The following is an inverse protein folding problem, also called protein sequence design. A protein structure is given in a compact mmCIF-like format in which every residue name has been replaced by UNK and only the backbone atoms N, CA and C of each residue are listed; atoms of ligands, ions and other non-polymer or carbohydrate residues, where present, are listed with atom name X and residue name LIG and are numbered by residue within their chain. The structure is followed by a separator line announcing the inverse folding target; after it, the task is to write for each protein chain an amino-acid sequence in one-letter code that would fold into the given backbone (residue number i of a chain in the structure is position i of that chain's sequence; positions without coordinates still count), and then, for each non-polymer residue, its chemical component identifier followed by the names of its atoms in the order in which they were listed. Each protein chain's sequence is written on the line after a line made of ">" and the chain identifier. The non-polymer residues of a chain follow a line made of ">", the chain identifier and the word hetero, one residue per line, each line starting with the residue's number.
data_IF_111972187520
#
_entry.id   IF_111972187520
#
_cell.length_a   1.000
_cell.length_b   1.000
_cell.length_c   1.000
_cell.angle_alpha   90.00
_cell.angle_beta   90.00
_cell.angle_gamma   90.00
#
_symmetry.space_group_name_H-M   'P 1'
#
loop_
_entity.id
_entity.type
_entity.pdbx_description
1 polymer ?
#
# COMPACT_ATOMS: atom_id res chain seq x y z
N UNK A 1 -27.64 -25.41 21.32
CA UNK A 1 -26.42 -25.71 20.78
C UNK A 1 -26.61 -27.29 20.52
N UNK A 2 -26.55 -27.83 19.55
CA UNK A 2 -26.28 -29.73 19.71
C UNK A 2 -25.12 -30.19 19.16
N UNK A 3 -24.05 -29.96 19.87
CA UNK A 3 -22.65 -31.26 19.76
C UNK A 3 -22.38 -32.01 19.06
N UNK A 4 -22.00 -32.43 18.25
CA UNK A 4 -22.03 -33.43 17.55
C UNK A 4 -20.61 -34.76 17.58
N UNK A 5 -20.73 -35.99 18.04
CA UNK A 5 -19.16 -36.35 18.45
C UNK A 5 -18.20 -36.22 16.99
N UNK A 6 -18.47 -35.75 15.99
CA UNK A 6 -17.24 -35.61 14.79
C UNK A 6 -16.88 -34.09 14.84
N UNK A 7 -17.14 -33.41 15.52
CA UNK A 7 -17.00 -32.11 16.03
C UNK A 7 -15.87 -32.00 17.16
N UNK A 8 -15.71 -32.93 18.05
CA UNK A 8 -14.55 -33.24 19.20
C UNK A 8 -13.24 -33.43 18.31
N UNK A 9 -13.43 -34.36 16.43
CA UNK A 9 -12.27 -34.92 16.32
C UNK A 9 -12.08 -33.68 15.31
N UNK A 10 -12.70 -33.04 14.62
CA UNK A 10 -12.62 -31.77 14.40
C UNK A 10 -11.07 -30.73 14.85
N UNK A 11 -11.96 -30.58 15.95
CA UNK A 11 -11.27 -29.41 16.84
C UNK A 11 -10.14 -30.36 17.75
N UNK A 12 -9.89 -31.83 17.87
CA UNK A 12 -8.74 -32.21 17.98
C UNK A 12 -7.46 -31.84 16.75
N UNK A 13 -8.52 -32.60 15.72
CA UNK A 13 -7.20 -32.38 14.61
C UNK A 13 -6.97 -30.63 14.08
N UNK A 14 -7.54 -29.37 14.34
CA UNK A 14 -7.20 -28.14 14.59
C UNK A 14 -6.58 -28.16 15.57
N UNK A 15 -6.62 -28.86 16.69
CA UNK A 15 -5.78 -28.46 17.81
C UNK A 15 -4.03 -28.46 17.45
N UNK A 16 -4.09 -30.00 16.81
CA UNK A 16 -2.72 -30.13 16.68
C UNK A 16 -1.84 -29.79 15.41
N UNK A 17 -2.50 -29.52 14.60
CA UNK A 17 -2.34 -28.70 13.26
C UNK A 17 -1.89 -27.18 13.82
N UNK A 18 -2.63 -26.50 14.93
CA UNK A 18 -2.04 -25.22 15.43
C UNK A 18 -0.83 -25.47 16.36
N UNK A 19 -0.19 -26.81 16.42
CA UNK A 19 0.75 -27.00 17.62
C UNK A 19 1.69 -27.45 16.62
N UNK A 20 1.92 -27.61 15.35
CA UNK A 20 2.43 -27.71 14.34
C UNK A 20 3.09 -29.27 14.18
N UNK A 21 2.10 -29.80 14.43
CA UNK A 21 2.34 -31.50 14.07
C UNK A 21 2.15 -31.28 12.36
N UNK A 22 2.86 -32.61 12.05
CA UNK A 22 3.16 -32.41 10.55
C UNK A 22 1.89 -33.53 10.18
N UNK A 23 1.47 -32.68 9.12
CA UNK A 23 -0.51 -33.23 8.74
C UNK A 23 -0.13 -34.67 8.50
N UNK A 24 0.93 -35.42 7.85
CA UNK A 24 0.98 -36.73 7.42
C UNK A 24 1.14 -37.60 8.74
N UNK A 25 1.10 -36.83 10.13
CA UNK A 25 1.33 -37.71 11.62
C UNK A 25 -0.22 -37.54 12.30
N UNK A 26 -0.86 -36.40 11.56
CA UNK A 26 -2.25 -36.16 11.97
C UNK A 26 -2.99 -37.19 10.56
N UNK A 27 -2.65 -37.65 10.01
CA UNK A 27 -3.32 -38.80 9.18
C UNK A 27 -3.74 -39.64 9.39
N UNK A 28 -1.75 -40.20 9.86
CA UNK A 28 -1.98 -41.46 10.61
C UNK A 28 -2.43 -41.86 11.82
N UNK A 29 -2.88 -40.53 12.80
CA UNK A 29 -3.39 -40.97 13.65
C UNK A 29 -5.03 -41.00 13.70
N UNK A 30 -5.51 -40.48 12.58
CA UNK A 30 -6.77 -40.61 12.53
C UNK A 30 -7.15 -41.69 11.87
N UNK A 31 -6.18 -42.79 11.53
CA UNK A 31 -6.30 -43.39 10.45
C UNK A 31 -6.81 -43.48 9.33
N UNK A 32 -6.60 -42.28 8.87
CA UNK A 32 -6.65 -41.87 7.16
C UNK A 32 -5.53 -42.31 6.21
N UNK A 33 -6.46 -42.50 4.96
CA UNK A 33 -5.16 -43.43 3.64
C UNK A 33 -4.42 -42.15 3.40
N UNK A 34 -5.51 -40.72 2.84
CA UNK A 34 -4.94 -40.16 2.23
C UNK A 34 -5.27 -38.75 3.04
N UNK A 35 -3.96 -37.63 3.05
CA UNK A 35 -3.47 -36.63 3.43
C UNK A 35 -4.58 -35.18 2.88
N UNK A 36 -4.91 -35.32 1.90
CA UNK A 36 -6.62 -34.56 1.25
C UNK A 36 -7.56 -34.78 2.16
N UNK A 37 -7.72 -36.26 2.73
CA UNK A 37 -9.02 -36.29 3.72
C UNK A 37 -8.73 -35.71 4.92
N UNK A 38 -7.64 -35.23 5.34
CA UNK A 38 -7.26 -34.64 6.91
C UNK A 38 -7.66 -32.98 6.21
N UNK A 39 -7.57 -32.56 5.23
CA UNK A 39 -7.76 -31.08 5.59
C UNK A 39 -9.38 -30.51 5.51
N UNK A 40 -10.31 -31.63 5.02
CA UNK A 40 -11.68 -31.15 5.38
C UNK A 40 -11.62 -31.13 6.51
N UNK A 41 -10.89 -31.53 7.36
CA UNK A 41 -11.40 -30.84 9.15
C UNK A 41 -10.55 -30.03 9.98
N UNK A 42 -9.68 -29.88 9.09
CA UNK A 42 -8.71 -28.70 9.44
C UNK A 42 -9.63 -26.98 8.98
N UNK A 43 -9.98 -26.83 9.97
CA UNK A 43 -11.21 -25.29 9.84
C UNK A 43 -9.95 -23.88 10.32
N UNK A 44 -8.97 -24.16 9.77
CA UNK A 44 -8.14 -22.90 10.14
C UNK A 44 -8.39 -21.38 8.79
N UNK A 45 -8.65 -20.27 9.11
CA UNK A 45 -9.02 -18.95 8.35
C UNK A 45 -7.80 -18.79 7.50
N UNK A 46 -8.02 -18.18 6.57
CA UNK A 46 -7.09 -18.16 4.92
C UNK A 46 -6.19 -17.27 5.82
N UNK A 47 -6.45 -16.38 6.89
CA UNK A 47 -5.69 -15.57 7.79
C UNK A 47 -4.78 -16.08 8.90
N UNK A 48 -5.13 -16.78 9.11
CA UNK A 48 -4.68 -17.72 10.24
C UNK A 48 -3.36 -18.75 9.31
N UNK A 49 -3.98 -19.21 8.48
CA UNK A 49 -2.66 -20.18 7.01
C UNK A 49 -1.83 -19.06 7.09
N UNK A 50 -1.87 -17.98 6.81
CA UNK A 50 -1.28 -16.89 5.63
C UNK A 50 -0.40 -16.59 7.26
N UNK A 51 -0.71 -16.18 8.20
CA UNK A 51 0.08 -15.96 9.45
C UNK A 51 1.03 -16.75 9.31
N UNK A 52 0.49 -18.58 9.64
CA UNK A 52 1.90 -19.24 9.61
C UNK A 52 2.40 -19.20 8.62
N UNK A 53 2.13 -19.30 7.51
CA UNK A 53 3.31 -19.30 6.65
C UNK A 53 4.15 -18.26 6.54
N UNK A 54 3.74 -17.18 7.09
CA UNK A 54 4.51 -16.15 7.28
C UNK A 54 5.92 -15.99 8.56
N UNK A 55 5.00 -17.37 9.55
CA UNK A 55 5.80 -17.60 10.67
C UNK A 55 7.09 -18.79 10.49
N UNK A 56 6.71 -19.34 9.70
CA UNK A 56 7.45 -21.11 8.93
C UNK A 56 8.68 -20.08 7.72
N UNK A 57 8.16 -19.26 6.90
CA UNK A 57 8.88 -18.47 6.43
C UNK A 57 9.68 -17.46 7.23
N UNK A 58 10.18 -17.55 8.08
CA UNK A 58 10.93 -16.23 8.88
C UNK A 58 12.08 -15.33 7.89
N UNK A 59 10.65 -14.49 8.08
CA UNK A 59 11.04 -13.16 7.62
C UNK A 59 11.14 -12.21 9.05
N UNK A 60 11.43 -12.68 10.22
CA UNK A 60 11.23 -12.31 12.01
C UNK A 60 13.28 -12.43 12.35
N UNK A 61 13.38 -11.59 12.35
CA UNK A 61 14.28 -11.42 13.32
C UNK A 61 15.80 -11.52 13.07
N UNK A 62 16.43 -10.31 12.13
CA UNK A 62 17.62 -10.13 12.38
C UNK A 62 17.77 -8.91 13.87
N UNK A 63 18.22 -9.40 14.59
CA UNK A 63 18.90 -8.74 15.28
C UNK A 63 19.41 -7.64 15.25
N UNK A 64 18.27 -6.48 15.74
CA UNK A 64 19.00 -4.91 15.79
C UNK A 64 20.05 -4.72 14.73
N UNK A 65 19.93 -5.22 13.41
CA UNK A 65 21.01 -5.54 12.68
C UNK A 65 21.02 -3.93 12.22
N UNK A 66 22.39 -2.99 13.02
CA UNK A 66 22.91 -1.98 12.15
C UNK A 66 22.11 -1.73 10.67
N UNK A 67 21.75 -0.63 10.26
CA UNK A 67 21.41 -0.87 9.12
C UNK A 67 22.92 -0.12 8.87
N UNK A 68 23.48 -1.08 8.02
CA UNK A 68 24.54 -0.73 7.23
C UNK A 68 24.30 -0.33 5.95
N UNK A 69 24.40 0.82 5.62
CA UNK A 69 24.09 1.56 4.20
C UNK A 69 25.32 1.76 3.28
N UNK A 70 24.88 0.52 2.28
CA UNK A 70 26.00 0.16 1.28
C UNK A 70 25.72 0.48 0.24
N UNK A 71 26.21 1.22 -0.85
CA UNK A 71 26.09 2.18 -1.91
C UNK A 71 25.39 0.40 -2.47
N UNK A 72 24.47 1.17 -3.83
CA UNK A 72 23.88 -0.25 -4.54
C UNK A 72 25.08 -0.60 -5.48
N UNK A 73 25.87 -0.34 -5.78
CA UNK A 73 27.06 -0.92 -6.38
C UNK A 73 27.84 -1.90 -5.65
N UNK A 74 27.91 -1.30 -4.19
CA UNK A 74 28.42 -2.52 -2.55
C UNK A 74 27.59 -3.61 -2.56
N UNK A 75 26.17 -3.38 -2.75
CA UNK A 75 25.29 -3.76 -2.15
C UNK A 75 24.76 -5.05 -3.25
N UNK A 76 24.52 -5.16 -4.61
CA UNK A 76 24.93 -5.91 -6.06
C UNK A 76 26.19 -7.10 -5.46
N UNK A 77 27.59 -6.46 -5.01
CA UNK A 77 28.68 -6.81 -5.14
C UNK A 77 28.80 -7.69 -4.00
N UNK A 78 28.53 -7.77 -3.22
CA UNK A 78 28.05 -8.31 -1.29
C UNK A 78 27.13 -9.25 -1.10
N UNK A 79 26.07 -8.58 -1.86
CA UNK A 79 24.82 -9.56 -1.36
C UNK A 79 23.56 -9.97 -2.65
N UNK A 80 24.11 -9.98 -3.89
CA UNK A 80 23.44 -10.20 -4.66
C UNK A 80 22.06 -9.85 -4.73
N UNK A 81 21.28 -8.80 -4.30
CA UNK A 81 20.46 -8.88 -3.99
C UNK A 81 19.87 -7.57 -4.79
N UNK A 82 18.81 -7.87 -5.78
CA UNK A 82 18.30 -6.82 -6.48
C UNK A 82 18.46 -5.08 -6.25
N UNK A 83 18.94 -4.63 -6.46
CA UNK A 83 18.62 -3.11 -6.35
C UNK A 83 18.54 -2.48 -7.49
N UNK A 84 17.26 -2.35 -7.97
CA UNK A 84 16.70 -1.69 -9.15
C UNK A 84 17.02 -0.28 -8.95
N UNK A 85 17.44 0.40 -10.18
CA UNK A 85 17.53 2.17 -10.08
C UNK A 85 16.20 2.53 -10.86
N UNK A 86 15.24 2.90 -10.28
CA UNK A 86 14.32 3.95 -10.83
C UNK A 86 14.38 5.18 -10.86
N UNK A 87 13.53 6.13 -11.66
CA UNK A 87 13.23 7.30 -11.97
C UNK A 87 13.21 8.23 -10.80
N UNK A 88 12.90 7.69 -9.68
CA UNK A 88 12.50 8.77 -8.22
C UNK A 88 13.27 7.70 -7.60
N UNK A 89 14.45 7.15 -7.45
CA UNK A 89 15.30 6.54 -5.96
C UNK A 89 15.87 4.96 -6.79
N UNK A 90 15.52 4.36 -5.23
CA UNK A 90 15.88 2.81 -6.06
C UNK A 90 15.10 1.89 -5.49
N UNK A 91 14.55 0.79 -6.04
CA UNK A 91 13.76 -0.28 -5.42
C UNK A 91 14.56 -1.51 -4.65
N UNK A 92 14.05 -1.91 -4.12
CA UNK A 92 14.48 -2.95 -3.05
C UNK A 92 13.87 -4.41 -3.48
N UNK A 93 13.12 -4.18 -4.52
CA UNK A 93 12.57 -5.67 -5.20
C UNK A 93 13.28 -6.26 -5.91
N UNK A 94 12.95 -7.78 -6.11
CA UNK A 94 13.39 -8.96 -7.03
C UNK A 94 12.93 -8.42 -8.16
N UNK A 95 12.74 -7.23 -9.12
CA UNK A 95 12.31 -7.20 -10.52
C UNK A 95 12.62 -7.58 -11.28
N UNK A 96 13.55 -8.69 -11.51
CA UNK A 96 14.43 -9.86 -12.39
C UNK A 96 13.59 -10.99 -12.26
N UNK A 97 13.08 -11.19 -10.98
CA UNK A 97 12.07 -12.37 -10.70
C UNK A 97 10.33 -12.23 -10.93
N UNK A 98 9.91 -10.83 -10.58
CA UNK A 98 8.58 -10.44 -10.37
C UNK A 98 8.45 -9.07 -10.79
N UNK A 99 7.47 -9.04 -11.44
CA UNK A 99 7.07 -7.60 -11.94
C UNK A 99 6.43 -6.92 -10.71
N UNK A 100 6.62 -5.14 -10.14
CA UNK A 100 5.91 -4.88 -9.27
C UNK A 100 4.44 -4.51 -9.54
N UNK A 101 3.76 -5.06 -8.61
CA UNK A 101 2.26 -5.20 -8.49
C UNK A 101 1.49 -3.75 -7.73
N UNK A 102 2.96 -2.96 -7.13
CA UNK A 102 2.48 -1.82 -6.45
C UNK A 102 1.97 -0.69 -7.73
N UNK A 103 0.64 -0.28 -7.34
CA UNK A 103 0.59 1.09 -8.19
C UNK A 103 -0.44 2.33 -7.30
N UNK A 104 -0.25 3.01 -7.77
CA UNK A 104 -1.01 4.54 -7.27
C UNK A 104 -1.35 5.27 -8.51
N UNK A 105 -1.69 6.25 -8.38
CA UNK A 105 -2.84 7.65 -9.12
C UNK A 105 -1.58 8.48 -9.53
N UNK A 106 -0.71 8.47 -8.93
CA UNK A 106 1.09 9.36 -9.08
C UNK A 106 1.82 8.71 -10.18
N UNK A 107 2.50 9.60 -11.17
CA UNK A 107 2.70 9.49 -12.86
C UNK A 107 4.07 8.50 -12.26
N UNK A 108 4.74 8.43 -11.29
CA UNK A 108 5.85 7.43 -10.57
C UNK A 108 5.69 6.40 -10.38
N UNK A 109 4.79 5.89 -9.92
CA UNK A 109 3.97 4.67 -9.32
C UNK A 109 4.85 4.53 -7.88
N UNK A 110 6.18 4.72 -7.59
CA UNK A 110 7.50 3.72 -6.92
C UNK A 110 6.66 5.03 -5.32
N UNK A 111 6.00 6.41 -5.54
CA UNK A 111 5.95 7.35 -4.27
C UNK A 111 4.87 6.23 -3.19
N UNK A 112 5.19 6.50 -2.65
CA UNK A 112 4.64 5.65 -1.23
C UNK A 112 4.77 4.06 -0.66
N UNK A 113 5.83 3.52 -1.97
CA UNK A 113 6.15 2.23 -1.89
C UNK A 113 6.85 1.85 -0.86
N UNK A 114 6.38 0.77 -0.15
CA UNK A 114 7.41 0.11 1.13
C UNK A 114 8.93 -0.09 0.77
N UNK A 115 9.00 -0.47 -0.41
CA UNK A 115 10.27 -1.11 -1.04
C UNK A 115 10.88 0.06 -1.76
N UNK A 116 10.27 1.03 -2.01
CA UNK A 116 10.82 2.55 -3.01
C UNK A 116 11.82 3.01 -1.95
N UNK A 117 13.18 3.30 -2.42
CA UNK A 117 13.74 4.38 -1.52
C UNK A 117 14.05 4.94 -2.07
N UNK A 118 14.23 6.55 -1.34
CA UNK A 118 14.14 7.94 -2.59
C UNK A 118 15.81 8.75 -1.48
N UNK A 119 16.29 9.13 -2.29
CA UNK A 119 17.51 9.92 -2.43
C UNK A 119 17.97 11.34 -1.92
N UNK A 120 17.93 11.59 -0.47
CA UNK A 120 18.07 13.16 -0.59
C UNK A 120 18.80 13.73 -1.60
N UNK A 121 18.88 14.54 -1.86
CA UNK A 121 19.66 15.67 -2.98
C UNK A 121 19.77 14.83 -4.40
N UNK A 122 18.49 13.69 -4.72
CA UNK A 122 18.27 13.55 -5.94
C UNK A 122 17.28 14.79 -6.68
N UNK A 123 18.16 15.44 -7.70
CA UNK A 123 18.04 17.31 -7.95
C UNK A 123 16.73 16.16 -9.09
N UNK A 124 16.76 14.76 -9.89
CA UNK A 124 15.86 14.50 -11.13
C UNK A 124 14.68 14.00 -10.27
N UNK A 125 15.03 13.01 -9.11
CA UNK A 125 13.87 12.45 -8.81
C UNK A 125 13.26 13.99 -7.88
N UNK A 126 13.90 14.90 -7.49
CA UNK A 126 12.92 15.89 -6.69
C UNK A 126 12.13 17.04 -7.75
N UNK A 127 12.64 17.07 -8.85
CA UNK A 127 11.87 17.83 -10.27
C UNK A 127 10.64 16.91 -10.60
N UNK A 128 11.10 15.59 -10.90
CA UNK A 128 9.84 14.69 -11.33
C UNK A 128 8.99 14.52 -10.62
N UNK A 129 9.36 14.15 -9.11
CA UNK A 129 8.07 14.71 -7.85
C UNK A 129 7.98 16.28 -7.27
N UNK A 130 8.00 17.34 -8.34
CA UNK A 130 7.52 18.40 -8.22
C UNK A 130 6.36 18.69 -9.44
N UNK A 131 7.14 18.29 -10.55
CA UNK A 131 5.92 18.10 -11.56
C UNK A 131 4.67 17.33 -11.06
N UNK A 132 5.25 16.20 -10.63
CA UNK A 132 3.69 15.54 -9.85
C UNK A 132 3.19 16.44 -9.05
N UNK A 133 3.25 17.03 -7.64
CA UNK A 133 2.88 17.51 -7.01
C UNK A 133 1.89 18.77 -7.30
N UNK A 134 2.32 19.28 -8.78
CA UNK A 134 1.62 20.28 -9.37
C UNK A 134 0.80 19.54 -10.09
N UNK A 135 0.90 18.79 -11.05
CA UNK A 135 -0.48 18.25 -11.65
C UNK A 135 -1.55 17.58 -10.44
N UNK A 136 -1.07 16.46 -9.70
CA UNK A 136 -1.91 16.28 -8.72
C UNK A 136 -2.79 17.64 -7.62
N UNK A 137 -2.26 18.25 -7.74
CA UNK A 137 -2.53 19.18 -6.98
C UNK A 137 -4.02 19.93 -7.62
N UNK A 138 -3.44 20.65 -9.43
CA UNK A 138 -4.18 21.26 -10.07
C UNK A 138 -5.74 20.16 -10.29
N UNK A 139 -5.27 18.82 -10.32
CA UNK A 139 -6.79 17.60 -10.16
C UNK A 139 -7.31 17.73 -9.08
N UNK A 140 -6.72 17.78 -7.96
CA UNK A 140 -7.48 17.76 -6.48
C UNK A 140 -8.35 19.27 -6.21
N UNK A 141 -7.97 20.10 -7.10
CA UNK A 141 -8.92 21.65 -7.02
C UNK A 141 -9.51 21.44 -7.74
N UNK A 142 -9.37 20.56 -9.03
CA UNK A 142 -10.46 20.36 -9.98
C UNK A 142 -11.24 19.46 -9.50
N UNK A 143 -11.64 18.38 -9.07
CA UNK A 143 -12.67 17.53 -8.32
C UNK A 143 -13.07 18.26 -7.22
N UNK A 144 -12.41 18.54 -6.14
CA UNK A 144 -13.28 19.73 -4.72
C UNK A 144 -14.17 20.59 -5.33
N UNK A 145 -13.56 21.26 -6.49
CA UNK A 145 -14.56 22.39 -7.24
C UNK A 145 -15.92 21.53 -7.94
N UNK A 146 -16.17 20.33 -7.91
CA UNK A 146 -17.23 19.59 -8.84
C UNK A 146 -17.99 19.67 -8.21
N UNK A 147 -19.21 20.55 -8.18
CA UNK A 147 -20.68 19.79 -7.65
C UNK A 147 -20.85 18.77 -7.38
N UNK A 148 -21.13 17.77 -8.03
CA UNK A 148 -21.04 16.15 -7.77
C UNK A 148 -20.39 16.24 -6.55
N UNK A 149 -19.14 15.93 -6.08
CA UNK A 149 -18.64 15.63 -4.87
C UNK A 149 -19.76 15.96 -3.23
N UNK A 150 -20.28 17.06 -3.57
CA UNK A 150 -21.47 17.05 -2.57
C UNK A 150 -22.35 15.38 -2.56
N UNK A 151 -22.55 14.57 -3.95
CA UNK A 151 -23.66 13.61 -3.99
C UNK A 151 -23.01 12.71 -3.68
N UNK A 152 -21.90 12.43 -4.36
CA UNK A 152 -21.06 11.18 -4.57
C UNK A 152 -20.10 10.73 -3.49
N UNK A 153 -19.83 9.66 -2.90
CA UNK A 153 -19.49 8.80 -1.89
C UNK A 153 -18.75 9.10 -2.35
N UNK A 154 -18.12 8.27 -3.32
CA UNK A 154 -16.53 7.64 -4.24
C UNK A 154 -16.01 9.45 -4.40
N UNK A 155 -16.38 9.87 -4.95
CA UNK A 155 -15.74 11.21 -4.99
C UNK A 155 -15.14 12.19 -3.46
N UNK A 156 -15.89 11.61 -2.60
CA UNK A 156 -15.55 12.43 -1.34
C UNK A 156 -14.39 11.45 -1.09
N UNK A 157 -14.21 10.12 -1.06
CA UNK A 157 -13.82 9.40 -0.09
C UNK A 157 -12.23 9.80 -0.96
N UNK A 158 -12.24 9.33 -3.27
CA UNK A 158 -11.30 9.84 -3.48
C UNK A 158 -10.38 11.37 -3.41
N UNK A 159 -11.32 12.71 -3.06
CA UNK A 159 -10.59 13.70 -2.51
C UNK A 159 -10.04 13.77 -1.11
N UNK A 160 -10.70 12.88 -0.19
CA UNK A 160 -9.30 12.31 1.13
C UNK A 160 -8.41 12.21 0.81
N UNK A 161 -8.91 10.67 -0.05
CA UNK A 161 -7.16 9.79 0.07
C UNK A 161 -6.39 10.81 -0.72
N UNK A 162 -6.85 11.27 -1.93
CA UNK A 162 -6.08 12.42 -2.67
C UNK A 162 -5.36 13.46 -2.02
N UNK A 163 -6.47 14.04 -0.97
CA UNK A 163 -5.39 15.04 -0.74
C UNK A 163 -4.63 14.71 0.73
N UNK A 164 -4.45 13.45 0.76
CA UNK A 164 -3.77 12.92 2.16
C UNK A 164 -2.51 12.96 1.31
N UNK A 165 -2.46 12.04 0.41
CA UNK A 165 -1.30 11.40 -0.41
C UNK A 165 0.03 12.59 -1.42
N UNK A 166 -1.23 13.93 -1.59
CA UNK A 166 -0.40 14.91 -1.92
C UNK A 166 0.29 15.63 -1.04
N UNK A 167 -0.19 15.86 0.70
CA UNK A 167 0.65 16.39 1.29
C UNK A 167 1.62 15.48 2.17
N UNK A 168 1.55 14.05 1.69
CA UNK A 168 2.79 12.90 1.66
C UNK A 168 4.01 13.37 1.05
N UNK A 169 3.06 13.67 -0.43
CA UNK A 169 4.23 13.81 -1.51
C UNK A 169 4.86 15.36 -1.17
N UNK A 170 4.29 16.23 -0.72
CA UNK A 170 4.95 17.41 -0.59
C UNK A 170 6.15 17.20 0.70
N UNK A 171 5.80 16.81 1.35
CA UNK A 171 6.72 16.08 2.51
C UNK A 171 8.31 15.52 2.20
N UNK A 172 7.82 14.61 1.77
CA UNK A 172 8.54 13.60 1.00
C UNK A 172 9.61 14.61 0.20
N UNK A 173 9.39 15.75 -1.04
CA UNK A 173 9.85 16.66 -1.60
C UNK A 173 10.90 17.51 -0.32
N UNK A 174 9.93 17.60 0.47
CA UNK A 174 10.98 19.10 1.61
C UNK A 174 11.86 17.65 2.67
N UNK A 175 11.69 16.70 2.49
CA UNK A 175 12.83 16.03 3.33
C UNK A 175 13.90 15.72 2.05
N UNK A 176 13.69 15.11 0.96
CA UNK A 176 14.36 15.50 0.17
C UNK A 176 15.37 16.53 -0.38
N UNK A 177 15.06 17.58 0.02
CA UNK A 177 15.94 19.14 -0.33
C UNK A 177 16.39 18.99 1.08
N UNK A 178 16.11 18.70 2.16
CA UNK A 178 16.36 19.58 3.76
C UNK A 178 17.46 18.45 3.94
N UNK A 179 17.17 17.47 4.01
CA UNK A 179 18.28 16.38 4.63
C UNK A 179 19.71 16.41 3.74
N UNK A 180 20.89 15.89 4.52
CA UNK A 180 22.02 16.18 4.01
C UNK A 180 22.07 14.79 2.42
N UNK A 181 22.42 15.14 1.64
CA UNK A 181 22.78 14.94 0.19
C UNK A 181 23.23 13.05 0.15
N UNK A 182 22.47 12.17 -0.01
CA UNK A 182 22.99 11.08 0.31
C UNK A 182 22.06 10.73 1.43
N UNK A 183 21.28 10.46 1.88
CA UNK A 183 19.83 10.18 2.95
C UNK A 183 18.95 9.66 2.24
N UNK A 184 18.73 8.10 2.70
CA UNK A 184 17.54 7.42 2.39
C UNK A 184 16.77 7.73 3.19
N UNK A 185 15.63 7.80 2.38
CA UNK A 185 14.33 7.98 2.89
C UNK A 185 12.97 6.48 2.20
N UNK A 186 12.37 6.53 3.36
CA UNK A 186 11.72 5.47 3.14
C UNK A 186 10.05 5.15 3.78
N UNK A 187 9.19 4.74 3.19
CA UNK A 187 7.86 5.64 3.35
C UNK A 187 7.37 4.86 4.29
N UNK A 188 6.86 4.12 5.08
CA UNK A 188 5.93 3.29 5.93
C UNK A 188 4.41 3.80 5.64
N UNK A 189 3.53 3.01 5.06
CA UNK A 189 2.13 3.06 4.59
C UNK A 189 1.64 2.90 6.62
N UNK A 190 2.12 1.47 6.88
CA UNK A 190 1.50 1.03 7.89
C UNK A 190 1.34 2.27 9.38
N UNK A 191 1.84 3.05 9.27
CA UNK A 191 2.37 4.29 10.26
C UNK A 191 2.68 4.96 9.66
N UNK A 192 2.19 5.78 8.93
CA UNK A 192 2.50 7.31 7.68
C UNK A 192 3.36 7.92 8.78
N UNK A 193 4.62 7.17 8.83
CA UNK A 193 6.15 7.86 9.10
C UNK A 193 7.05 7.62 7.64
N UNK A 194 8.01 8.70 7.82
CA UNK A 194 9.26 8.69 7.27
C UNK A 194 10.19 8.05 8.15
N UNK A 195 11.63 7.17 7.44
CA UNK A 195 12.37 6.43 8.00
C UNK A 195 14.09 7.29 6.96
N UNK A 196 13.98 8.41 7.92
CA UNK A 196 15.26 8.45 7.63
C UNK A 196 16.75 8.12 7.80
N UNK A 197 17.86 7.86 6.75
CA UNK A 197 19.11 6.87 7.06
C UNK A 197 20.15 7.99 7.00
N UNK A 198 20.65 8.37 7.53
CA UNK A 198 22.14 8.92 7.27
C UNK A 198 23.00 7.97 6.67
N UNK A 199 23.87 8.03 5.52
CA UNK A 199 24.82 7.24 5.07
C UNK A 199 26.17 7.19 6.27
N UNK A 200 26.30 8.20 6.28
CA UNK A 200 27.61 9.15 7.37
C UNK A 200 27.57 8.89 8.64
N UNK A 201 26.50 9.05 8.94
CA UNK A 201 26.30 8.56 10.50
C UNK A 201 25.98 7.21 11.16
N UNK A 202 25.12 6.69 9.69
CA UNK A 202 24.30 5.42 9.94
C UNK A 202 22.81 5.41 11.26
N UNK A 203 22.65 6.79 11.13
CA UNK A 203 21.48 6.95 12.52
C UNK A 203 20.23 6.99 11.47
N UNK A 204 19.37 6.26 12.65
CA UNK A 204 17.73 6.22 11.53
C UNK A 204 17.08 7.04 12.32
N UNK A 205 16.59 8.03 11.75
CA UNK A 205 15.73 8.99 12.12
C UNK A 205 13.92 8.66 12.04
N UNK A 206 12.92 9.03 12.79
CA UNK A 206 11.69 8.24 12.00
C UNK A 206 11.27 9.63 12.35
N UNK A 207 10.50 10.03 11.29
CA UNK A 207 9.92 11.35 10.96
C UNK A 207 8.44 10.92 10.98
N UNK A 208 7.59 11.13 12.15
CA UNK A 208 6.20 11.22 12.06
C UNK A 208 5.67 12.42 11.30
N UNK A 209 4.72 11.98 10.36
CA UNK A 209 3.62 13.01 9.71
C UNK A 209 2.69 12.87 10.43
N UNK A 210 1.97 13.82 11.19
CA UNK A 210 0.58 14.45 11.61
C UNK A 210 -0.14 14.92 9.82
N UNK A 211 -0.56 13.66 9.73
CA UNK A 211 -1.80 13.95 8.51
C UNK A 211 -2.67 15.07 8.83
N UNK A 212 -2.81 15.65 8.14
CA UNK A 212 -4.04 16.99 8.77
C UNK A 212 -5.02 16.11 7.88
N UNK A 213 -6.06 16.77 9.45
CA UNK A 213 -7.61 16.49 9.54
C UNK A 213 -8.44 16.34 8.12
N UNK A 214 -8.03 15.24 7.09
CA UNK A 214 -8.43 15.80 5.80
C UNK A 214 -10.56 15.86 5.49
N UNK A 215 -10.93 15.09 6.99
CA UNK A 215 -12.55 14.97 6.84
C UNK A 215 -12.93 16.24 7.36
N UNK A 216 -12.19 17.50 7.97
CA UNK A 216 -12.49 18.78 8.50
C UNK A 216 -12.78 19.50 6.64
N UNK A 217 -12.07 19.69 5.56
CA UNK A 217 -12.53 20.26 4.38
C UNK A 217 -13.59 19.40 4.00
N UNK A 218 -14.34 18.37 3.94
CA UNK A 218 -15.51 17.50 3.56
C UNK A 218 -16.56 17.64 4.19
N UNK A 219 -16.49 18.05 6.00
CA UNK A 219 -17.57 18.64 6.97
C UNK A 219 -18.31 20.11 6.50
N UNK A 220 -17.37 20.49 5.82
CA UNK A 220 -17.55 22.22 5.49
C UNK A 220 -18.22 22.04 4.08
N UNK A 221 -17.83 21.32 3.16
CA UNK A 221 -18.82 21.04 1.93
C UNK A 221 -20.11 19.96 2.21
N UNK A 222 -20.14 19.53 3.13
CA UNK A 222 -21.44 19.21 3.64
C UNK A 222 -22.54 20.21 4.19
N UNK A 223 -21.86 20.75 5.05
CA UNK A 223 -23.00 21.60 5.70
C UNK A 223 -23.36 22.77 5.15
N UNK A 224 -23.14 23.14 3.53
CA UNK A 224 -23.43 23.71 2.98
C UNK A 224 -25.45 24.15 2.47
N UNK A 225 -25.01 22.48 1.54
CA UNK A 225 -26.42 22.81 0.76
C UNK A 225 -26.64 20.86 0.85
N UNK A 226 -27.93 20.78 2.27
CA UNK A 226 -28.87 19.92 1.27
C UNK A 226 -30.00 20.17 0.13
N UNK A 227 -29.47 20.99 -0.19
CA UNK A 227 -30.72 21.31 -1.75
C UNK A 227 -30.42 20.14 -2.70
N UNK A 228 -31.50 19.19 -2.71
CA UNK A 228 -32.03 18.57 -3.70
C UNK A 228 -31.29 18.48 -5.33
N UNK A 229 -30.27 17.81 -5.53
CA UNK A 229 -29.52 17.83 -7.09
C UNK A 229 -30.92 16.77 -7.96
N UNK A 230 -31.58 18.07 -8.98
CA UNK A 230 -32.95 17.61 -9.84
C UNK A 230 -31.68 15.78 -10.50
N UNK A 231 -32.11 14.75 -10.28
CA UNK A 231 -31.81 13.42 -10.77
C UNK A 231 -32.57 13.34 -12.41
N UNK A 232 -33.69 14.39 -12.54
CA UNK A 232 -33.88 14.56 -14.04
C UNK A 232 -33.41 16.01 -15.21
N UNK A 233 -31.86 16.12 -14.53
CA UNK A 233 -31.19 17.20 -15.65
C UNK A 233 -30.73 15.63 -16.78
N UNK A 234 -31.04 15.84 -17.89
CA UNK A 234 -30.17 14.88 -18.94
C UNK A 234 -28.41 15.35 -18.79
N UNK A 235 -27.87 14.14 -19.02
CA UNK A 235 -26.40 14.83 -18.81
C UNK A 235 -25.65 14.53 -20.00
N UNK A 236 -26.05 16.01 -20.41
CA UNK A 236 -25.56 16.52 -21.98
C UNK A 236 -24.07 16.01 -22.55
N UNK A 237 -23.03 16.01 -21.48
CA UNK A 237 -21.96 15.33 -21.62
C UNK A 237 -21.78 14.08 -22.00
N UNK A 238 -22.45 13.18 -21.34
CA UNK A 238 -22.70 11.79 -22.26
C UNK A 238 -24.00 11.60 -23.33
N UNK A 239 -24.81 12.17 -23.59
CA UNK A 239 -25.32 12.69 -25.06
C UNK A 239 -24.43 13.29 -26.32
N UNK A 240 -23.95 14.07 -25.68
CA UNK A 240 -22.53 14.77 -26.69
C UNK A 240 -21.48 13.65 -27.25
N UNK A 241 -21.69 12.52 -26.11
CA UNK A 241 -20.56 11.42 -26.25
C UNK A 241 -21.01 10.39 -27.36
N UNK A 242 -22.04 10.12 -26.62
CA UNK A 242 -23.10 9.30 -27.56
C UNK A 242 -23.39 9.49 -28.86
N UNK A 243 -23.32 10.84 -29.16
CA UNK A 243 -23.88 11.40 -30.42
C UNK A 243 -23.06 11.17 -31.39
N UNK A 244 -21.50 11.62 -31.25
CA UNK A 244 -19.97 11.17 -31.62
C UNK A 244 -19.80 9.95 -31.70
N UNK A 245 -20.80 9.13 -31.09
CA UNK A 245 -20.40 7.92 -31.77
C UNK A 245 -21.97 6.88 -32.49
N UNK A 246 -22.58 7.94 -32.93
CA UNK A 246 -23.89 7.29 -33.46
C UNK A 246 -24.93 6.81 -32.88
N UNK A 247 -24.89 7.03 -31.45
CA UNK A 247 -25.75 6.35 -30.31
C UNK A 247 -26.66 7.21 -29.88
N UNK A 248 -27.34 7.95 -30.43
CA UNK A 248 -28.74 8.78 -30.19
C UNK A 248 -29.50 8.15 -29.70
N UNK A 249 -30.31 7.85 -28.19
CA UNK A 249 -31.91 7.52 -28.48
C UNK A 249 -32.68 8.56 -29.12
N UNK A 250 -33.70 7.98 -30.35
CA UNK A 250 -34.46 8.61 -30.83
C UNK A 250 -35.87 8.87 -29.78
#
# INVERSE_FOLDING_TARGET
>A
MRIRPHQFRHFANTMAHLSDIPIEIITAWSGRKDVNQTFEYIHTTEHEESERISSVLNFSNDKDSDIRIITSKDLTETTNLPASVTSTGVCIQELNVSPCEYLNDFVSQCFMCSSACHIAGDQKAIDLFEKDFVYQKARLDQVSNDSRVKVSKAMQDWVVIHHRNTEVLKSLILLMKEYPVGSIIRFSQRISEFKVTDLSTKKVETIRFALPDSNSGLKSLQSTETSHVDLGAENSDLNNLLSNFGLSEE
#
